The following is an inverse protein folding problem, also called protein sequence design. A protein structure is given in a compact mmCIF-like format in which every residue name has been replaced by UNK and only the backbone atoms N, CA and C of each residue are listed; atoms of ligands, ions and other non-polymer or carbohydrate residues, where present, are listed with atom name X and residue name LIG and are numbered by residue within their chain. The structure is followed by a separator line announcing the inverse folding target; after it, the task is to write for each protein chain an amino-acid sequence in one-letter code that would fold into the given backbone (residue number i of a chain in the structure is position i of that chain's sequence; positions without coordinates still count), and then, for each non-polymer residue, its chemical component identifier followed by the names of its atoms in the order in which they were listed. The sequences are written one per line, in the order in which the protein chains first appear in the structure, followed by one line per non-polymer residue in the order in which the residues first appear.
data_IF_660433138672
#
_entry.id   IF_660433138672
#
_cell.length_a   1.000
_cell.length_b   1.000
_cell.length_c   1.000
_cell.angle_alpha   90.00
_cell.angle_beta   90.00
_cell.angle_gamma   90.00
#
_symmetry.space_group_name_H-M   'P 1'
#
loop_
_entity.id
_entity.type
_entity.pdbx_description
1 polymer ?
#
# COMPACT_ATOMS: atom_id res chain seq x y z
N UNK A 1 -4.69 18.19 23.14
CA UNK A 1 -3.66 17.20 24.72
C UNK A 1 -2.75 18.49 24.77
N UNK A 2 -2.54 19.17 26.11
CA UNK A 2 -1.45 19.24 26.40
C UNK A 2 -0.66 18.19 27.66
N UNK A 3 0.45 17.72 27.35
CA UNK A 3 1.13 17.23 28.68
C UNK A 3 2.15 17.97 29.13
N UNK A 4 2.21 18.52 30.23
CA UNK A 4 2.88 19.94 30.85
C UNK A 4 3.05 21.34 30.31
N UNK A 5 4.02 22.09 30.12
CA UNK A 5 4.46 23.27 29.35
C UNK A 5 4.74 22.90 28.05
N UNK A 6 4.44 22.03 27.27
CA UNK A 6 4.38 21.60 26.06
C UNK A 6 2.99 21.94 25.08
N UNK A 7 2.94 22.43 24.43
CA UNK A 7 1.42 23.24 23.08
C UNK A 7 2.24 22.08 21.73
N UNK A 8 1.44 21.48 22.14
CA UNK A 8 1.07 20.38 19.92
C UNK A 8 0.52 22.05 19.55
N UNK A 9 1.01 22.08 18.31
CA UNK A 9 0.79 23.09 17.92
C UNK A 9 0.43 22.83 16.60
N UNK A 10 0.98 21.90 16.21
CA UNK A 10 0.27 20.46 15.42
C UNK A 10 0.66 19.50 14.85
N UNK A 11 -0.12 18.67 15.31
CA UNK A 11 0.24 17.44 14.79
C UNK A 11 0.08 17.53 13.25
N UNK A 12 1.07 17.19 12.27
CA UNK A 12 1.14 16.49 10.94
C UNK A 12 0.15 15.27 10.98
N UNK A 13 -1.44 15.28 11.26
CA UNK A 13 -2.42 13.81 11.14
C UNK A 13 -2.49 13.38 9.57
N UNK A 14 -2.40 14.93 9.02
CA UNK A 14 -2.53 14.22 7.42
C UNK A 14 -1.29 14.74 6.60
N UNK A 15 -1.17 13.96 5.84
CA UNK A 15 -0.62 14.13 4.46
C UNK A 15 -0.68 15.41 4.19
N UNK A 16 0.42 16.34 3.73
CA UNK A 16 0.19 17.60 2.33
C UNK A 16 -0.35 17.44 1.15
N UNK A 17 -0.43 16.17 1.02
CA UNK A 17 -0.32 15.71 -0.49
C UNK A 17 -1.00 14.31 -0.40
N UNK A 18 -1.70 13.62 -1.67
CA UNK A 18 -1.50 12.31 -1.78
C UNK A 18 -0.62 11.39 -1.89
N UNK A 19 -0.59 10.20 -0.87
CA UNK A 19 0.53 9.28 -0.90
C UNK A 19 0.83 9.00 -2.55
N UNK A 20 -0.05 8.63 -3.73
CA UNK A 20 0.29 8.81 -4.91
C UNK A 20 1.43 9.85 -5.41
N UNK A 21 1.29 11.09 -5.14
CA UNK A 21 1.90 12.16 -5.13
C UNK A 21 3.59 12.38 -4.24
N UNK A 22 3.30 11.52 -2.98
CA UNK A 22 4.62 11.45 -2.45
C UNK A 22 5.37 10.03 -2.85
N UNK A 23 4.82 9.16 -3.29
CA UNK A 23 5.55 8.01 -4.23
C UNK A 23 6.35 8.28 -4.91
N UNK A 24 6.04 9.33 -6.39
CA UNK A 24 7.05 9.75 -7.10
C UNK A 24 8.13 10.27 -6.26
N UNK A 25 8.76 10.39 -5.33
CA UNK A 25 9.70 11.28 -4.53
C UNK A 25 10.59 9.77 -4.80
N UNK A 26 10.12 8.51 -4.24
CA UNK A 26 11.19 7.43 -4.14
C UNK A 26 11.70 7.44 -6.00
N UNK A 27 11.56 7.90 -6.96
CA UNK A 27 12.22 7.45 -7.98
C UNK A 27 11.82 5.86 -8.17
N UNK A 28 12.49 5.55 -9.65
CA UNK A 28 12.41 4.40 -10.78
C UNK A 28 13.78 3.26 -10.32
N UNK A 29 14.75 4.04 -9.12
CA UNK A 29 15.28 2.32 -8.72
C UNK A 29 15.30 2.25 -7.25
N UNK A 30 15.06 1.40 -7.44
CA UNK A 30 14.38 0.37 -5.94
C UNK A 30 15.58 -0.69 -5.55
N UNK A 31 16.94 -0.20 -5.37
CA UNK A 31 18.28 -1.58 -4.92
C UNK A 31 18.00 -2.30 -4.33
N UNK A 32 17.38 -2.44 -2.64
CA UNK A 32 16.69 -2.95 -2.02
C UNK A 32 15.89 -4.05 -2.21
N UNK A 33 14.79 -3.60 -2.76
CA UNK A 33 13.61 -4.57 -3.65
C UNK A 33 13.88 -5.64 -4.91
N UNK A 34 14.83 -4.60 -5.84
CA UNK A 34 15.51 -5.72 -6.56
C UNK A 34 16.48 -6.59 -5.60
N UNK A 35 17.20 -6.36 -5.05
CA UNK A 35 18.09 -6.92 -3.91
C UNK A 35 17.49 -8.34 -3.29
N UNK A 36 16.15 -7.95 -3.20
CA UNK A 36 15.17 -9.09 -2.01
C UNK A 36 14.37 -9.87 -2.83
N UNK A 37 14.59 -9.42 -4.20
CA UNK A 37 13.63 -10.33 -5.43
C UNK A 37 14.46 -10.86 -6.73
N UNK A 38 15.65 -11.51 -6.16
CA UNK A 38 16.56 -11.68 -7.02
C UNK A 38 16.14 -11.90 -8.02
N UNK A 39 15.10 -13.42 -8.23
CA UNK A 39 14.72 -14.28 -8.85
C UNK A 39 13.24 -13.28 -9.43
N UNK A 40 13.03 -12.36 -9.55
CA UNK A 40 11.98 -11.71 -10.36
C UNK A 40 12.35 -11.03 -11.61
N UNK A 41 11.76 -11.04 -12.49
CA UNK A 41 11.66 -10.25 -14.17
C UNK A 41 11.47 -9.19 -13.43
N UNK A 42 12.17 -8.06 -14.63
CA UNK A 42 11.84 -6.56 -14.57
C UNK A 42 10.03 -5.74 -14.26
N UNK A 43 9.01 -6.71 -15.20
CA UNK A 43 8.21 -7.00 -15.20
C UNK A 43 7.39 -7.20 -13.79
N UNK A 44 7.94 -8.17 -12.86
CA UNK A 44 7.58 -8.72 -11.79
C UNK A 44 8.12 -7.61 -10.66
N UNK A 45 9.21 -6.94 -10.69
CA UNK A 45 10.08 -6.07 -10.02
C UNK A 45 9.32 -4.50 -9.97
N UNK A 46 8.43 -4.40 -11.33
CA UNK A 46 8.01 -3.64 -11.66
C UNK A 46 6.30 -3.51 -10.70
N UNK A 47 5.64 -4.38 -10.99
CA UNK A 47 4.74 -5.09 -9.86
C UNK A 47 4.64 -4.48 -8.33
N UNK A 48 5.66 -5.11 -8.21
CA UNK A 48 5.76 -5.19 -6.62
C UNK A 48 6.83 -3.67 -6.05
N UNK A 49 6.75 -3.16 -6.86
CA UNK A 49 7.13 -1.34 -6.64
C UNK A 49 5.84 -0.67 -7.01
N UNK A 50 4.97 -0.93 -7.28
CA UNK A 50 3.46 -0.30 -7.58
C UNK A 50 3.35 -0.37 -6.46
N UNK A 51 2.43 0.48 -5.87
CA UNK A 51 0.69 1.25 -5.13
C UNK A 51 0.22 -0.35 -4.87
N UNK A 52 0.47 -0.78 -3.84
CA UNK A 52 -0.68 -1.88 -3.70
C UNK A 52 -2.16 -1.33 -3.51
N UNK A 53 -3.07 -1.94 -3.82
CA UNK A 53 -4.42 -2.26 -3.57
C UNK A 53 -4.81 -2.98 -2.77
N UNK A 54 -5.63 -3.01 -1.73
CA UNK A 54 -5.90 -3.76 -0.80
C UNK A 54 -7.96 -3.86 -1.30
N UNK A 55 -8.04 -5.17 -0.93
CA UNK A 55 -9.64 -5.30 -1.20
C UNK A 55 -10.26 -5.62 -0.06
N UNK A 56 -10.76 -4.03 0.52
CA UNK A 56 -11.41 -4.05 1.35
C UNK A 56 -12.71 -4.54 1.51
N UNK A 57 -13.34 -4.47 0.63
CA UNK A 57 -14.80 -5.04 0.57
C UNK A 57 -14.92 -6.97 0.25
N UNK A 58 -13.42 -7.50 0.11
CA UNK A 58 -13.06 -8.60 -0.33
C UNK A 58 -12.60 -9.41 0.78
N UNK A 59 -11.97 -8.69 1.80
CA UNK A 59 -11.03 -9.11 3.15
C UNK A 59 -12.12 -8.70 4.36
N UNK A 60 -13.20 -9.28 4.07
CA UNK A 60 -14.14 -9.15 5.15
C UNK A 60 -13.84 -10.19 6.54
N UNK A 61 -13.38 -11.03 6.42
CA UNK A 61 -13.08 -12.02 7.63
C UNK A 61 -11.81 -12.34 7.26
N UNK A 62 -11.51 -13.54 8.22
CA UNK A 62 -10.15 -14.10 8.26
C UNK A 62 -9.92 -15.24 7.65
N UNK A 63 -11.41 -15.95 7.65
CA UNK A 63 -11.56 -16.88 6.64
C UNK A 63 -11.21 -17.00 4.99
N UNK A 64 -11.37 -15.43 4.87
CA UNK A 64 -11.04 -15.11 3.13
C UNK A 64 -9.31 -15.23 3.44
N UNK A 65 -8.68 -15.58 3.72
CA UNK A 65 -7.10 -15.96 4.10
C UNK A 65 -6.81 -17.34 3.64
N UNK A 66 -7.78 -18.29 4.38
CA UNK A 66 -7.84 -19.72 3.79
C UNK A 66 -8.73 -20.08 2.49
N UNK A 67 -9.03 -19.19 2.13
CA UNK A 67 -9.16 -19.75 0.64
C UNK A 67 -8.47 -19.36 -0.66
N UNK A 68 -8.15 -20.49 -1.24
CA UNK A 68 -6.77 -21.29 -2.16
C UNK A 68 -6.59 -20.82 -3.46
N UNK A 69 -7.72 -20.03 -3.72
CA UNK A 69 -8.28 -19.87 -5.21
C UNK A 69 -8.98 -18.50 -4.89
N UNK A 70 -8.61 -17.11 -6.08
CA UNK A 70 -9.23 -15.79 -5.59
C UNK A 70 -10.40 -15.76 -6.73
N UNK A 71 -11.62 -15.42 -6.08
CA UNK A 71 -13.10 -14.94 -7.06
C UNK A 71 -12.11 -14.35 -8.12
N UNK A 72 -13.58 -14.84 -9.21
CA UNK A 72 -13.44 -14.11 -10.80
C UNK A 72 -13.32 -12.61 -10.42
N UNK A 73 -13.09 -12.39 -11.41
CA UNK A 73 -12.32 -10.58 -11.40
C UNK A 73 -13.65 -10.11 -11.77
N UNK A 74 -14.76 -10.15 -11.77
CA UNK A 74 -15.98 -9.37 -12.21
C UNK A 74 -16.70 -9.31 -10.30
N UNK A 75 -15.84 -10.05 -9.44
CA UNK A 75 -16.55 -9.72 -8.17
C UNK A 75 -15.60 -9.50 -7.28
N UNK A 76 -14.49 -8.63 -8.39
CA UNK A 76 -13.79 -7.49 -7.63
C UNK A 76 -13.97 -5.84 -8.05
N UNK A 77 -15.25 -5.75 -8.60
CA UNK A 77 -15.91 -4.36 -8.84
C UNK A 77 -16.23 -3.72 -6.83
N UNK A 78 -15.37 -3.08 -6.48
CA UNK A 78 -16.12 -2.06 -5.51
C UNK A 78 -17.17 -1.35 -5.74
N UNK A 79 -18.23 -1.47 -4.51
CA UNK A 79 -19.48 -0.57 -4.78
C UNK A 79 -19.12 0.69 -3.96
N UNK A 80 -18.08 1.16 -4.08
CA UNK A 80 -17.74 2.69 -3.27
C UNK A 80 -17.14 3.53 -4.60
#
# INVERSE_FOLDING_TARGET
MKVGQLKYIDSMQFINTSLANLTKNLGDNHPITTQHFKDFSPEQISLVCRKGVYPYEYIDSHDRFLETELPPIHEFYGQL
#
